data_IF_273366906326
#
_entry.id   IF_273366906326
#
_cell.length_a   1.000
_cell.length_b   1.000
_cell.length_c   1.000
_cell.angle_alpha   90.00
_cell.angle_beta   90.00
_cell.angle_gamma   90.00
#
_symmetry.space_group_name_H-M   'P 1'
#
loop_
_entity.id
_entity.type
_entity.pdbx_description
1 polymer ?
#
# COMPACT_ATOMS: atom_id res chain seq x y z
N UNK A 1 -9.18 33.43 -1.14
CA UNK A 1 -8.20 32.23 -0.67
C UNK A 1 -8.66 32.01 0.78
N UNK A 2 -8.86 32.55 2.16
CA UNK A 2 -8.83 32.77 3.54
C UNK A 2 -10.44 31.69 3.96
N UNK A 3 -11.48 32.42 2.81
CA UNK A 3 -12.75 31.87 2.73
C UNK A 3 -12.83 30.46 2.31
N UNK A 4 -11.93 29.83 1.31
CA UNK A 4 -11.61 28.19 0.80
C UNK A 4 -11.04 27.54 2.13
N UNK A 5 -10.03 27.77 2.62
CA UNK A 5 -9.75 27.43 3.98
C UNK A 5 -10.43 27.30 4.94
N UNK A 6 -11.49 28.04 5.72
CA UNK A 6 -12.52 27.94 6.45
C UNK A 6 -13.32 27.48 6.25
N UNK A 7 -13.52 26.55 4.46
CA UNK A 7 -14.97 25.95 4.38
C UNK A 7 -13.82 24.57 4.47
N UNK A 8 -12.69 24.36 4.20
CA UNK A 8 -12.05 22.79 4.23
C UNK A 8 -12.24 22.47 5.69
N UNK A 9 -11.74 23.79 6.76
CA UNK A 9 -11.75 23.66 8.04
C UNK A 9 -12.91 22.85 8.78
N UNK A 10 -14.17 23.49 8.15
CA UNK A 10 -15.64 23.47 8.57
C UNK A 10 -16.24 21.63 8.08
N UNK A 11 -15.35 21.38 6.96
CA UNK A 11 -15.74 20.02 6.21
C UNK A 11 -15.01 19.03 6.90
N UNK A 12 -13.47 19.64 7.45
CA UNK A 12 -12.77 18.59 8.49
C UNK A 12 -13.59 18.21 9.82
N UNK A 13 -14.09 19.50 10.43
CA UNK A 13 -14.88 19.54 11.65
C UNK A 13 -15.77 18.72 11.92
N UNK A 14 -16.57 18.69 10.22
CA UNK A 14 -18.15 17.92 10.40
C UNK A 14 -18.11 16.90 9.72
N UNK A 15 -17.05 16.15 9.29
CA UNK A 15 -16.64 14.65 9.04
C UNK A 15 -16.56 14.57 7.84
N UNK A 16 -16.82 15.25 7.08
CA UNK A 16 -17.13 15.60 5.30
C UNK A 16 -15.73 15.40 4.77
N UNK A 17 -14.98 16.01 5.24
CA UNK A 17 -13.81 15.84 4.78
C UNK A 17 -13.12 14.80 5.04
N UNK A 18 -13.28 13.69 4.09
CA UNK A 18 -12.40 11.77 4.35
C UNK A 18 -10.86 12.28 3.62
N UNK A 19 -10.36 11.83 4.14
CA UNK A 19 -8.75 12.16 3.38
C UNK A 19 -8.25 10.32 2.84
N UNK A 20 -9.37 8.93 3.42
CA UNK A 20 -9.53 8.17 3.24
C UNK A 20 -10.61 7.66 2.95
N UNK A 21 -11.10 6.67 1.83
CA UNK A 21 -12.49 6.19 2.03
C UNK A 21 -12.89 5.99 3.46
N UNK A 22 -14.28 5.57 3.06
CA UNK A 22 -15.39 5.32 4.08
C UNK A 22 -15.17 3.77 4.34
N UNK A 23 -14.03 2.66 3.64
CA UNK A 23 -13.94 1.76 4.85
C UNK A 23 -12.17 1.53 4.27
N UNK A 24 -11.80 2.50 3.83
CA UNK A 24 -10.22 2.46 4.43
C UNK A 24 -9.40 2.99 5.21
N UNK A 25 -8.88 1.95 6.68
CA UNK A 25 -8.69 2.99 7.37
C UNK A 25 -6.98 3.25 7.42
N UNK A 26 -6.62 5.02 8.37
CA UNK A 26 -5.74 5.02 8.39
C UNK A 26 -4.59 4.08 8.46
N UNK A 27 -4.96 3.01 9.53
CA UNK A 27 -4.09 1.41 9.99
C UNK A 27 -3.69 0.88 9.32
N UNK A 28 -5.02 0.92 8.29
CA UNK A 28 -4.63 -0.15 6.30
C UNK A 28 -3.76 0.23 6.08
N UNK A 29 -3.83 1.51 5.25
CA UNK A 29 -2.44 1.87 4.95
C UNK A 29 -1.05 2.09 5.35
N UNK A 30 -1.13 2.33 6.92
CA UNK A 30 -0.04 2.36 7.53
C UNK A 30 0.75 0.75 7.30
N UNK A 31 0.15 -0.27 6.99
CA UNK A 31 0.08 -1.74 6.66
C UNK A 31 0.61 -1.65 6.20
N UNK A 32 0.08 -0.96 4.92
CA UNK A 32 0.57 -1.65 2.79
C UNK A 32 2.17 -0.38 3.24
N UNK A 33 1.58 0.43 3.47
CA UNK A 33 3.78 1.14 3.90
C UNK A 33 4.34 0.27 4.43
N UNK A 34 4.10 -0.26 6.00
CA UNK A 34 5.06 -1.14 6.27
C UNK A 34 5.47 -2.81 5.63
N UNK A 35 4.57 -2.96 4.66
CA UNK A 35 4.97 -3.76 3.47
C UNK A 35 5.73 -3.55 2.73
N UNK A 36 5.48 -2.18 2.16
CA UNK A 36 6.32 -1.76 0.84
C UNK A 36 7.45 -1.32 1.66
N UNK A 37 8.01 -1.15 2.71
CA UNK A 37 9.08 -0.82 3.51
C UNK A 37 9.87 -2.63 3.64
N UNK A 38 9.47 -3.50 4.37
CA UNK A 38 9.80 -4.27 4.48
C UNK A 38 10.28 -5.33 2.93
N UNK A 39 9.39 -5.36 2.13
CA UNK A 39 10.01 -5.34 0.90
C UNK A 39 10.89 -4.58 0.11
N UNK A 40 10.89 -3.84 0.16
CA UNK A 40 12.42 -2.83 -0.39
C UNK A 40 13.78 -3.04 0.68
N UNK A 41 13.60 -3.53 1.82
CA UNK A 41 14.56 -3.69 2.38
C UNK A 41 15.09 -5.19 2.51
N UNK A 42 14.36 -5.98 1.95
CA UNK A 42 14.16 -7.34 1.44
C UNK A 42 15.32 -7.20 0.42
N UNK A 43 15.10 -6.71 -0.57
CA UNK A 43 15.49 -6.99 -1.89
C UNK A 43 17.27 -6.08 -1.49
N UNK A 44 17.21 -5.25 -0.61
CA UNK A 44 18.47 -5.09 -0.44
C UNK A 44 19.47 -5.91 0.43
N UNK A 45 18.88 -6.63 1.34
CA UNK A 45 19.74 -7.33 2.33
C UNK A 45 19.44 -8.89 1.32
N UNK A 46 18.88 -9.14 0.08
CA UNK A 46 19.09 -10.53 -0.05
C UNK A 46 20.05 -10.17 -1.42
N UNK A 47 20.21 -8.76 -2.39
CA UNK A 47 21.47 -8.79 -3.50
C UNK A 47 22.26 -8.60 -2.60
N UNK A 48 22.48 -7.60 -1.48
CA UNK A 48 24.01 -8.07 -0.74
C UNK A 48 24.18 -9.31 0.14
N UNK A 49 23.48 -10.30 0.18
CA UNK A 49 23.82 -11.69 0.00
C UNK A 49 24.39 -12.51 -0.69
N UNK A 50 23.49 -12.04 -1.81
CA UNK A 50 24.32 -12.72 -3.29
C UNK A 50 25.50 -12.16 -4.04
N UNK A 51 25.95 -10.86 -3.41
CA UNK A 51 27.06 -10.38 -4.07
C UNK A 51 28.49 -10.59 -3.40
N UNK A 52 27.87 -11.85 -1.93
CA UNK A 52 29.18 -11.94 -1.63
C UNK A 52 29.02 -13.48 -1.70
N UNK A 53 28.28 -14.46 -2.36
CA UNK A 53 28.54 -15.64 -2.61
C UNK A 53 29.15 -15.58 -3.51
N UNK A 54 29.91 -17.26 -3.43
CA UNK A 54 30.93 -17.38 -5.17
C UNK A 54 29.77 -17.82 -6.12
N UNK A 55 30.57 -17.16 -7.84
CA UNK A 55 29.44 -17.27 -8.49
C UNK A 55 29.28 -18.19 -9.21
N UNK A 56 29.68 -19.68 -8.69
CA UNK A 56 29.11 -20.60 -9.07
C UNK A 56 27.20 -20.83 -8.57
N UNK A 57 27.89 -20.02 -7.63
CA UNK A 57 26.25 -20.23 -6.36
C UNK A 57 25.01 -18.87 -6.75
N UNK A 58 26.08 -18.01 -7.36
CA UNK A 58 25.00 -16.35 -7.39
C UNK A 58 23.33 -16.85 -8.22
N UNK A 59 23.67 -17.55 -9.56
CA UNK A 59 22.52 -17.78 -9.98
C UNK A 59 21.64 -18.45 -9.33
N UNK A 60 21.64 -19.54 -8.99
CA UNK A 60 20.65 -20.29 -7.79
C UNK A 60 20.22 -19.68 -7.12
N UNK A 61 20.92 -18.61 -5.92
CA UNK A 61 21.22 -18.33 -4.67
C UNK A 61 19.31 -16.72 -5.79
N UNK A 62 20.16 -16.03 -6.38
CA UNK A 62 19.27 -15.20 -7.30
C UNK A 62 17.76 -15.44 -7.92
N UNK A 63 18.02 -16.77 -8.34
CA UNK A 63 16.66 -17.46 -8.92
C UNK A 63 15.77 -17.51 -7.50
N UNK A 64 16.34 -18.19 -6.57
CA UNK A 64 15.58 -18.24 -5.72
C UNK A 64 15.11 -16.85 -4.63
N UNK A 65 15.47 -16.40 -4.84
CA UNK A 65 15.73 -14.64 -4.21
C UNK A 65 14.59 -13.99 -4.80
N UNK A 66 14.43 -14.07 -6.15
CA UNK A 66 13.20 -13.15 -6.95
C UNK A 66 11.95 -14.10 -6.85
N UNK A 67 11.92 -14.93 -6.77
CA UNK A 67 10.74 -15.87 -6.34
C UNK A 67 10.32 -15.76 -5.14
N UNK A 68 11.07 -15.08 -3.96
CA UNK A 68 10.68 -14.87 -2.74
C UNK A 68 10.06 -13.38 -2.87
N UNK A 69 10.93 -12.48 -3.43
CA UNK A 69 10.51 -10.76 -3.87
C UNK A 69 8.94 -10.95 -4.58
N UNK A 70 8.74 -12.18 -6.10
CA UNK A 70 8.12 -11.90 -6.37
C UNK A 70 6.82 -12.44 -5.55
N UNK A 71 6.85 -13.46 -4.49
CA UNK A 71 5.77 -13.54 -3.60
C UNK A 71 5.50 -12.29 -2.30
N UNK A 72 6.20 -12.13 -2.08
CA UNK A 72 5.86 -10.68 -1.30
C UNK A 72 5.38 -9.50 -1.77
N UNK A 73 5.52 -9.81 -3.22
CA UNK A 73 5.15 -8.39 -3.93
C UNK A 73 3.53 -8.64 -4.14
N UNK A 74 3.34 -10.05 -4.52
CA UNK A 74 1.87 -10.57 -4.71
C UNK A 74 0.98 -10.07 -3.56
N UNK A 75 1.55 -10.73 -2.05
CA UNK A 75 0.59 -10.46 -1.07
C UNK A 75 0.58 -9.03 -0.80
N UNK A 76 1.63 -8.08 -0.93
CA UNK A 76 1.57 -6.51 -1.17
C UNK A 76 0.46 -6.51 -2.15
N UNK A 77 0.62 -6.69 -3.02
CA UNK A 77 -0.51 -6.07 -4.27
C UNK A 77 -2.04 -6.90 -3.96
N UNK A 78 -1.89 -7.98 -3.25
CA UNK A 78 -3.58 -8.38 -3.09
C UNK A 78 -3.91 -7.31 -1.78
N UNK A 79 -3.07 -7.25 -0.93
CA UNK A 79 -3.31 -5.85 0.53
C UNK A 79 -3.84 -4.80 -0.49
N UNK A 80 -3.32 -4.54 -1.42
CA UNK A 80 -3.32 -2.92 -2.13
C UNK A 80 -5.13 -2.51 -2.85
N UNK A 81 -5.28 -4.21 -3.22
CA UNK A 81 -6.38 -4.37 -3.83
C UNK A 81 -7.67 -4.47 -3.00
N UNK A 82 -7.34 -4.98 -1.75
CA UNK A 82 -8.29 -4.83 -0.22
C UNK A 82 -8.81 -3.01 -0.40
N UNK A 83 -7.90 -2.47 -0.30
CA UNK A 83 -7.93 -0.91 -0.19
C UNK A 83 -8.61 -0.40 -0.99
N UNK A 84 -8.79 -0.95 -2.48
CA UNK A 84 -9.34 -0.24 -3.32
C UNK A 84 -10.82 -0.79 -3.28
N UNK A 85 -11.33 -2.13 -3.40
CA UNK A 85 -12.23 -2.57 -3.14
C UNK A 85 -13.49 -1.54 -2.07
N UNK A 86 -12.70 -1.37 -0.95
CA UNK A 86 -13.30 -0.89 -0.25
C UNK A 86 -13.83 0.69 -0.57
N UNK A 87 -13.11 1.11 -1.50
CA UNK A 87 -14.11 2.49 -2.02
C UNK A 87 -15.24 2.08 -2.89
N UNK A 88 -15.65 1.01 -3.71
CA UNK A 88 -16.21 0.65 -4.98
C UNK A 88 -17.47 0.39 -3.47
N UNK A 89 -17.65 0.15 -2.73
CA UNK A 89 -19.35 -0.54 -2.25
C UNK A 89 -20.03 0.38 -1.52
N UNK A 90 -20.13 1.94 -1.76
CA UNK A 90 -21.09 2.42 -1.30
C UNK A 90 -21.07 3.82 -2.34
N UNK A 91 -22.17 3.48 -3.05
CA UNK A 91 -22.92 4.52 -3.79
C UNK A 91 -24.65 4.00 -3.65
N UNK A 92 -25.52 4.20 -2.39
CA UNK A 92 -27.06 3.79 -2.76
C UNK A 92 -27.21 4.88 -3.54
N UNK A 93 -27.90 4.83 -5.22
CA UNK A 93 -28.28 6.27 -5.64
C UNK A 93 -29.26 6.65 -5.20
N UNK A 94 -29.44 7.80 -4.12
CA UNK A 94 -30.75 8.46 -3.58
C UNK A 94 -31.76 8.83 -4.63
N UNK A 95 -32.31 8.13 -5.12
CA UNK A 95 -32.98 8.31 -6.19
C UNK A 95 -34.20 9.71 -5.58
N UNK A 96 -33.94 10.99 -6.48
CA UNK A 96 -34.23 12.11 -6.04
C UNK A 96 -36.07 11.95 -6.46
N UNK A 97 -36.79 12.31 -5.51
CA UNK A 97 -38.19 11.97 -5.83
C UNK A 97 -38.49 13.94 -6.12
#
# INVERSE_FOLDING_TARGET
MEKGLLGLLNDFHSGKLQAFGNECSIDQMEQVREMQEKLARLHFDLYGEVDEMPEDQKKTASDTNMDNLLQNLEELSSSIQKLNLADSQEIPRTASM
#
